data_IF_468298559454
#
_entry.id   IF_468298559454
#
_cell.length_a   1.000
_cell.length_b   1.000
_cell.length_c   1.000
_cell.angle_alpha   90.00
_cell.angle_beta   90.00
_cell.angle_gamma   90.00
#
_symmetry.space_group_name_H-M   'P 1'
#
loop_
_entity.id
_entity.type
_entity.pdbx_description
1 polymer ?
#
# COMPACT_ATOMS: atom_id res chain seq x y z
N UNK A 1 6.63 -9.99 -5.04
CA UNK A 1 7.12 -10.27 -3.43
C UNK A 1 7.65 -8.94 -2.89
N UNK A 2 7.20 -8.72 -1.42
CA UNK A 2 7.63 -7.62 -0.68
C UNK A 2 8.67 -7.71 -0.24
N UNK A 3 9.32 -5.82 -0.40
CA UNK A 3 10.61 -5.85 0.44
C UNK A 3 10.16 -4.98 1.93
N UNK A 4 10.54 -5.60 2.84
CA UNK A 4 10.03 -4.65 4.02
C UNK A 4 11.25 -4.17 4.90
N UNK A 5 12.23 -3.50 3.93
CA UNK A 5 12.83 -2.72 4.64
C UNK A 5 12.78 -1.40 5.16
N UNK A 6 13.04 -0.33 5.42
CA UNK A 6 11.90 1.08 5.59
C UNK A 6 12.16 1.98 4.82
N UNK A 7 13.12 1.87 3.37
CA UNK A 7 13.49 2.65 2.16
C UNK A 7 12.72 1.86 1.07
N UNK A 8 12.45 0.93 1.25
CA UNK A 8 11.73 -0.12 0.40
C UNK A 8 10.27 0.23 0.10
N UNK A 9 9.53 0.16 1.56
CA UNK A 9 8.58 0.48 1.88
C UNK A 9 8.12 1.99 1.35
N UNK A 10 8.98 3.02 1.81
CA UNK A 10 8.65 4.30 1.23
C UNK A 10 8.78 4.24 -0.29
N UNK A 11 9.52 3.62 -0.69
CA UNK A 11 9.77 3.51 -2.37
C UNK A 11 8.24 2.84 -2.66
N UNK A 12 8.21 1.98 -2.30
CA UNK A 12 6.93 0.82 -3.40
C UNK A 12 5.65 1.21 -2.91
N UNK A 13 4.95 1.95 -1.77
CA UNK A 13 4.31 2.77 -1.46
C UNK A 13 4.06 4.65 -1.69
N UNK A 14 5.28 5.01 -2.73
CA UNK A 14 5.47 6.18 -2.85
C UNK A 14 5.24 7.30 -1.60
N UNK A 15 5.35 7.07 -0.10
CA UNK A 15 5.22 7.55 1.05
C UNK A 15 5.57 9.20 0.85
N UNK A 16 6.55 9.82 -0.22
CA UNK A 16 7.11 10.77 0.15
C UNK A 16 6.25 12.32 -0.50
N UNK A 17 5.35 12.44 -0.30
CA UNK A 17 3.62 13.20 -0.56
C UNK A 17 2.75 13.30 0.25
N UNK A 18 2.60 14.67 0.46
CA UNK A 18 1.71 14.97 1.30
C UNK A 18 0.03 14.31 1.43
N UNK A 19 -0.09 13.25 1.80
CA UNK A 19 -1.24 12.78 1.69
C UNK A 19 -1.98 11.74 3.18
N UNK A 20 -1.37 12.40 3.87
CA UNK A 20 -1.51 12.22 5.38
C UNK A 20 -2.84 12.86 5.74
N UNK A 21 -3.13 13.89 5.77
CA UNK A 21 -4.12 15.06 6.09
C UNK A 21 -5.66 14.18 6.19
N UNK A 22 -5.91 13.28 4.77
CA UNK A 22 -7.07 12.92 4.94
C UNK A 22 -7.18 11.94 5.39
N UNK A 23 -5.99 11.38 6.53
CA UNK A 23 -6.49 9.95 6.79
C UNK A 23 -6.38 10.33 8.24
N UNK A 24 -6.65 11.55 9.10
CA UNK A 24 -6.01 11.78 10.64
C UNK A 24 -7.70 11.77 10.94
N UNK A 25 -8.40 11.78 10.53
CA UNK A 25 -10.10 11.55 10.82
C UNK A 25 -10.45 10.11 9.85
N UNK A 26 -11.61 9.29 10.42
CA UNK A 26 -12.47 7.79 9.74
C UNK A 26 -11.45 6.82 9.54
N UNK A 27 -10.21 6.99 10.17
CA UNK A 27 -9.61 5.65 10.30
C UNK A 27 -8.54 5.52 8.87
N UNK A 28 -7.52 5.15 8.84
CA UNK A 28 -6.44 4.75 8.33
C UNK A 28 -6.55 3.51 6.62
N UNK A 29 -7.11 2.86 7.18
CA UNK A 29 -7.92 1.58 6.11
C UNK A 29 -8.80 1.54 5.99
N UNK A 30 -9.45 1.03 4.80
CA UNK A 30 -10.85 0.70 4.38
C UNK A 30 -11.44 1.65 3.53
N UNK A 31 -10.75 2.53 2.93
CA UNK A 31 -11.08 4.13 2.66
C UNK A 31 -10.89 3.77 1.05
N UNK A 32 -11.90 3.21 0.49
CA UNK A 32 -10.86 3.33 -1.34
C UNK A 32 -11.53 5.04 -2.01
N UNK A 33 -12.09 5.63 -1.38
CA UNK A 33 -12.44 6.58 -1.73
C UNK A 33 -11.26 7.47 -1.75
N UNK A 34 -10.03 7.45 -0.97
CA UNK A 34 -9.14 8.14 -0.71
C UNK A 34 -7.82 7.91 -1.67
N UNK A 35 -7.56 6.55 -2.74
CA UNK A 35 -6.96 5.91 -3.06
C UNK A 35 -5.31 5.78 -2.73
N UNK A 36 -5.24 5.49 -1.49
CA UNK A 36 -3.87 5.19 -0.63
C UNK A 36 -3.29 4.19 -0.66
N UNK A 37 -2.03 3.79 -1.14
CA UNK A 37 -0.95 3.40 -1.60
C UNK A 37 -0.93 1.70 -1.00
N UNK A 38 -1.68 1.38 0.40
CA UNK A 38 -0.88 0.41 0.77
C UNK A 38 -2.91 -0.28 0.82
N UNK A 39 -3.83 0.41 0.62
CA UNK A 39 -5.28 -0.07 0.30
C UNK A 39 -5.45 -0.53 -1.60
N UNK A 40 -4.06 -0.91 -2.09
CA UNK A 40 -3.78 -1.21 -3.23
C UNK A 40 -3.98 -2.63 -3.10
N UNK A 41 -4.18 -3.82 -4.26
CA UNK A 41 -4.05 -5.00 -4.51
C UNK A 41 -3.51 -5.69 -5.44
N UNK A 42 -2.84 -4.95 -5.92
CA UNK A 42 -1.63 -4.94 -7.59
C UNK A 42 -1.10 -5.99 -6.98
N UNK A 43 -0.64 -6.93 -5.93
CA UNK A 43 0.39 -7.79 -5.52
C UNK A 43 -0.36 -8.98 -5.64
N UNK A 44 -1.68 -9.35 -5.78
CA UNK A 44 -2.35 -10.36 -5.89
C UNK A 44 -1.81 -11.67 -6.59
N UNK A 45 -1.55 -11.21 -8.22
CA UNK A 45 -1.30 -12.21 -9.32
C UNK A 45 0.55 -12.32 -8.82
N UNK A 46 1.07 -11.52 -8.16
CA UNK A 46 2.77 -11.75 -7.72
C UNK A 46 2.33 -13.38 -6.46
N UNK A 47 1.68 -12.75 -5.54
CA UNK A 47 1.01 -13.61 -4.49
C UNK A 47 0.78 -15.25 -5.15
N UNK A 48 -0.38 -14.91 -5.97
CA UNK A 48 -0.61 -16.07 -6.53
C UNK A 48 0.20 -17.26 -7.48
N UNK A 49 1.55 -16.52 -7.91
CA UNK A 49 2.16 -17.39 -8.52
C UNK A 49 2.86 -17.51 -7.91
N UNK A 50 3.36 -17.03 -6.86
CA UNK A 50 4.70 -17.95 -5.58
C UNK A 50 3.90 -18.73 -4.99
N UNK A 51 2.88 -18.80 -4.62
CA UNK A 51 1.78 -19.62 -4.19
C UNK A 51 1.78 -21.06 -5.28
N UNK A 52 2.03 -20.68 -6.48
CA UNK A 52 1.27 -22.12 -7.40
C UNK A 52 0.45 -22.60 -7.51
N UNK A 53 -0.35 -21.24 -7.52
CA UNK A 53 -1.67 -21.78 -7.72
C UNK A 53 -2.62 -21.09 -8.99
#
# INVERSE_FOLDING_TARGET
MFDLRPAAIIRDLDLLRPIYAQTAAYGHFGRPELNLPWERTDRVDDLRTAAGA
#
